data_IF_371124173158
#
_entry.id   IF_371124173158
#
_cell.length_a   1.000
_cell.length_b   1.000
_cell.length_c   1.000
_cell.angle_alpha   90.00
_cell.angle_beta   90.00
_cell.angle_gamma   90.00
#
_symmetry.space_group_name_H-M   'P 1'
#
loop_
_entity.id
_entity.type
_entity.pdbx_description
1 polymer ?
#
# COMPACT_ATOMS: atom_id res chain seq x y z
N UNK A 1 19.23 -8.33 -14.30
CA UNK A 1 18.97 -9.67 -13.86
C UNK A 1 17.37 -9.64 -14.58
N UNK A 2 17.04 -10.50 -15.34
CA UNK A 2 15.54 -10.85 -15.27
C UNK A 2 15.43 -12.35 -14.40
N UNK A 3 14.55 -12.17 -12.95
CA UNK A 3 14.11 -12.83 -12.10
C UNK A 3 13.61 -14.08 -12.69
N UNK A 4 13.56 -14.83 -12.92
CA UNK A 4 12.45 -16.04 -12.71
C UNK A 4 11.89 -16.73 -11.94
N UNK A 5 10.87 -16.18 -12.09
CA UNK A 5 10.24 -16.29 -10.77
C UNK A 5 9.14 -17.81 -10.84
N UNK A 6 9.16 -18.36 -12.08
CA UNK A 6 9.05 -19.93 -12.05
C UNK A 6 9.83 -20.93 -11.32
N UNK A 7 10.69 -20.75 -11.10
CA UNK A 7 11.96 -21.14 -10.44
C UNK A 7 12.21 -21.03 -8.83
N UNK A 8 10.98 -20.45 -8.68
CA UNK A 8 10.76 -20.10 -6.80
C UNK A 8 9.94 -20.63 -5.98
N UNK A 9 9.78 -20.99 -5.58
CA UNK A 9 8.81 -21.90 -4.19
C UNK A 9 7.83 -20.80 -3.31
N UNK A 10 9.11 -20.24 -2.69
CA UNK A 10 8.52 -19.24 -1.54
C UNK A 10 9.56 -17.78 -1.59
N UNK A 11 8.87 -16.58 -1.93
CA UNK A 11 9.44 -15.50 -1.48
C UNK A 11 8.65 -15.05 -0.70
N UNK A 12 9.50 -13.66 -0.40
CA UNK A 12 9.13 -12.71 1.08
C UNK A 12 9.20 -11.25 0.40
N UNK A 13 8.34 -10.35 0.48
CA UNK A 13 8.37 -9.22 0.03
C UNK A 13 8.39 -8.20 1.59
N UNK A 14 9.15 -7.34 1.65
CA UNK A 14 9.56 -6.64 2.73
C UNK A 14 9.36 -5.41 2.68
N UNK A 15 8.38 -4.50 3.58
CA UNK A 15 8.66 -3.20 3.59
C UNK A 15 7.92 -2.18 4.49
N UNK A 16 7.90 -1.09 4.64
CA UNK A 16 7.63 -0.38 5.93
C UNK A 16 5.97 0.69 5.27
N UNK A 17 5.48 1.02 5.80
CA UNK A 17 4.45 2.48 5.53
C UNK A 17 4.15 2.03 3.84
N UNK A 18 4.03 3.23 3.32
CA UNK A 18 3.99 3.00 1.73
C UNK A 18 4.72 2.01 1.07
N UNK A 19 5.79 1.45 1.10
CA UNK A 19 6.75 0.81 0.43
C UNK A 19 5.57 -0.93 1.12
N UNK A 20 5.09 -0.82 2.17
CA UNK A 20 4.56 -2.04 2.49
C UNK A 20 3.37 -2.50 1.49
N UNK A 21 2.65 -1.29 1.33
CA UNK A 21 1.28 -1.02 0.19
C UNK A 21 2.02 -2.15 -1.12
N UNK A 22 3.18 -1.57 -1.73
CA UNK A 22 3.74 -2.13 -2.82
C UNK A 22 3.96 -3.50 -2.65
N UNK A 23 4.86 -3.86 -1.24
CA UNK A 23 5.24 -5.01 -1.59
C UNK A 23 3.96 -6.27 -1.59
N UNK A 24 2.77 -5.88 -0.33
CA UNK A 24 1.88 -6.42 -0.33
C UNK A 24 0.95 -6.94 -1.73
N UNK A 25 1.05 -5.56 -2.91
CA UNK A 25 0.52 -5.94 -3.92
C UNK A 25 1.48 -6.87 -4.89
N UNK A 26 2.83 -6.91 -4.97
CA UNK A 26 3.76 -7.47 -5.49
C UNK A 26 3.66 -9.34 -5.58
N UNK A 27 3.77 -9.02 -3.77
CA UNK A 27 3.29 -10.46 -3.54
C UNK A 27 2.12 -11.26 -4.19
N UNK A 28 1.23 -10.54 -3.95
CA UNK A 28 -0.20 -11.07 -4.38
C UNK A 28 -0.22 -11.02 -5.95
N UNK A 29 0.35 -10.46 -6.97
CA UNK A 29 0.74 -10.51 -7.36
C UNK A 29 1.68 -11.55 -8.56
N UNK A 30 2.82 -12.01 -7.55
CA UNK A 30 3.67 -13.00 -7.92
C UNK A 30 2.80 -14.37 -7.64
N UNK A 31 1.91 -14.32 -6.28
CA UNK A 31 1.27 -15.26 -6.14
C UNK A 31 -0.02 -15.91 -7.03
N UNK A 32 -0.70 -15.03 -7.55
CA UNK A 32 -1.76 -15.10 -8.65
C UNK A 32 -0.72 -15.19 -10.02
N UNK A 33 -0.17 -15.06 -10.12
CA UNK A 33 0.45 -15.45 -11.97
C UNK A 33 1.23 -16.87 -11.84
N UNK A 34 2.09 -16.97 -10.80
CA UNK A 34 3.07 -18.29 -10.64
C UNK A 34 2.85 -19.30 -9.78
N UNK A 35 1.53 -18.79 -9.19
CA UNK A 35 1.40 -19.80 -7.84
C UNK A 35 2.15 -20.31 -7.00
N UNK A 36 3.32 -19.16 -6.58
CA UNK A 36 4.54 -19.61 -5.18
C UNK A 36 3.50 -18.68 -4.37
N UNK A 37 4.36 -19.69 -3.21
CA UNK A 37 4.09 -19.16 -1.75
C UNK A 37 4.83 -17.71 -1.36
N UNK A 38 3.96 -16.51 -1.95
CA UNK A 38 4.63 -15.18 -1.80
C UNK A 38 4.32 -14.17 -0.77
N UNK A 39 4.59 -13.74 0.34
CA UNK A 39 4.48 -13.34 1.39
C UNK A 39 4.89 -11.85 1.51
N UNK A 40 4.23 -10.86 2.06
CA UNK A 40 3.99 -9.64 2.35
C UNK A 40 4.54 -9.81 3.96
N UNK A 41 6.21 -9.01 4.32
CA UNK A 41 6.28 -9.07 5.88
C UNK A 41 6.39 -7.78 5.96
N UNK A 42 6.44 -7.24 7.77
CA UNK A 42 7.67 -5.97 7.84
C UNK A 42 9.27 -6.76 8.35
N UNK A 43 10.02 -5.86 8.04
CA UNK A 43 11.53 -6.02 8.62
C UNK A 43 11.71 -7.11 9.59
N UNK A 44 11.00 -6.49 10.93
CA UNK A 44 10.68 -7.24 11.73
C UNK A 44 10.12 -8.47 12.39
N UNK A 45 9.42 -9.04 11.04
CA UNK A 45 9.07 -10.32 11.00
C UNK A 45 10.17 -11.29 10.98
N UNK A 46 11.06 -10.59 10.05
CA UNK A 46 12.15 -12.05 9.85
C UNK A 46 13.07 -12.42 10.79
N UNK A 47 13.09 -11.86 11.97
CA UNK A 47 13.90 -12.34 13.34
C UNK A 47 12.80 -13.30 13.70
N UNK A 48 11.86 -13.33 13.92
CA UNK A 48 10.93 -15.19 14.37
C UNK A 48 10.64 -15.95 13.38
N UNK A 49 11.32 -16.06 11.96
CA UNK A 49 11.18 -16.54 11.05
C UNK A 49 12.32 -17.44 11.15
N UNK A 50 11.68 -19.14 10.22
CA UNK A 50 13.33 -19.41 9.96
C UNK A 50 13.49 -19.62 8.32
N UNK A 51 14.17 -18.64 8.11
CA UNK A 51 14.24 -18.59 6.56
C UNK A 51 15.20 -19.50 5.72
N UNK A 52 15.74 -20.47 6.13
CA UNK A 52 16.14 -21.40 5.88
C UNK A 52 15.63 -22.02 4.20
N UNK A 53 14.02 -21.91 4.22
CA UNK A 53 13.14 -22.51 3.20
C UNK A 53 12.52 -21.26 2.57
N UNK A 54 13.31 -19.85 1.90
CA UNK A 54 13.17 -18.99 1.43
C UNK A 54 14.30 -18.75 0.26
N UNK A 55 13.57 -19.26 -0.74
CA UNK A 55 13.97 -18.77 -2.30
C UNK A 55 14.73 -17.76 -2.29
N UNK A 56 13.92 -16.41 -2.11
CA UNK A 56 14.30 -15.35 -2.57
C UNK A 56 13.22 -14.13 -1.24
N UNK A 57 14.15 -13.29 -1.62
CA UNK A 57 13.57 -12.08 -0.55
C UNK A 57 14.29 -10.52 -1.45
N UNK A 58 12.71 -9.80 -1.32
CA UNK A 58 12.59 -8.97 -2.08
C UNK A 58 12.14 -7.66 -1.19
N UNK A 59 13.42 -6.31 -1.11
CA UNK A 59 13.11 -5.39 -0.14
C UNK A 59 12.75 -4.39 -0.78
N UNK A 60 11.57 -3.19 -0.67
CA UNK A 60 11.24 -2.49 -0.71
C UNK A 60 11.49 -1.10 0.27
N UNK A 61 12.51 -0.19 -0.34
CA UNK A 61 13.04 1.02 0.18
C UNK A 61 12.59 2.17 -0.82
N UNK A 62 11.96 3.04 0.01
CA UNK A 62 12.33 4.70 -1.79
C UNK A 62 13.99 4.86 -1.22
N UNK A 63 14.29 5.29 -0.17
CA UNK A 63 15.80 5.44 -0.50
C UNK A 63 16.70 5.04 -0.87
N UNK A 64 16.27 3.18 0.13
CA UNK A 64 17.33 2.25 -0.33
C UNK A 64 18.05 2.40 0.98
N UNK A 65 17.97 2.75 1.90
CA UNK A 65 19.07 2.89 3.18
C UNK A 65 18.02 3.08 4.70
N UNK A 66 16.65 2.42 4.55
CA UNK A 66 16.38 2.76 5.77
C UNK A 66 16.64 1.57 6.33
N UNK A 67 16.91 1.85 7.81
CA UNK A 67 17.78 0.93 8.88
C UNK A 67 16.93 -0.28 8.93
N UNK A 68 15.98 -0.22 9.31
CA UNK A 68 15.28 -1.67 9.20
C UNK A 68 15.42 -2.10 8.45
N UNK A 69 15.46 -1.93 6.97
CA UNK A 69 15.01 -2.60 5.96
C UNK A 69 16.67 -3.38 5.75
N UNK A 70 18.03 -2.58 6.05
CA UNK A 70 19.32 -3.23 6.48
C UNK A 70 19.60 -4.05 7.42
N UNK A 71 18.58 -4.15 8.36
CA UNK A 71 18.86 -5.13 9.27
C UNK A 71 18.07 -6.13 9.23
N UNK A 72 16.69 -6.17 8.86
CA UNK A 72 16.06 -7.15 7.96
C UNK A 72 17.01 -8.23 6.98
N UNK A 73 17.64 -7.57 6.00
CA UNK A 73 18.65 -8.09 5.04
C UNK A 73 19.92 -8.75 5.73
N UNK A 74 20.08 -8.40 6.89
CA UNK A 74 21.37 -8.98 7.18
C UNK A 74 20.80 -10.08 8.50
N UNK A 75 19.38 -10.48 8.57
CA UNK A 75 18.66 -11.71 8.96
C UNK A 75 18.63 -13.29 7.82
N UNK A 76 19.04 -12.22 6.75
CA UNK A 76 18.58 -13.47 5.54
C UNK A 76 19.81 -13.87 5.06
N UNK A 77 20.34 -15.11 4.99
CA UNK A 77 21.62 -15.66 4.60
C UNK A 77 21.15 -16.00 3.23
N UNK A 78 20.13 -15.63 2.32
CA UNK A 78 19.76 -15.84 0.99
C UNK A 78 20.68 -14.87 0.00
N UNK A 79 20.94 -16.34 -1.19
CA UNK A 79 21.91 -14.83 -1.80
C UNK A 79 20.88 -14.58 -2.82
N UNK A 80 19.99 -14.60 -2.46
CA UNK A 80 18.54 -14.21 -3.87
C UNK A 80 17.97 -12.66 -3.55
N UNK A 81 18.95 -11.84 -2.41
CA UNK A 81 17.78 -10.75 -2.00
C UNK A 81 18.02 -9.55 -2.99
N UNK A 82 16.58 -9.03 -3.46
CA UNK A 82 16.61 -8.03 -4.61
C UNK A 82 16.11 -6.39 -3.56
N UNK A 83 16.77 -5.44 -3.89
CA UNK A 83 15.91 -4.71 -3.42
C UNK A 83 15.40 -3.82 -4.55
N UNK A 84 14.18 -3.06 -4.47
CA UNK A 84 13.51 -2.48 -5.09
C UNK A 84 13.53 -1.01 -4.48
N UNK A 85 14.03 -0.28 -5.43
CA UNK A 85 14.62 1.08 -4.73
C UNK A 85 14.69 2.21 -5.77
N UNK A 86 14.39 3.64 -5.51
CA UNK A 86 14.68 4.99 -6.29
C UNK A 86 15.77 6.03 -5.81
N UNK A 87 16.35 5.03 -4.75
CA UNK A 87 18.08 5.31 -3.90
C UNK A 87 18.69 5.37 -5.36
N UNK A 88 20.06 5.85 -4.64
CA UNK A 88 21.23 6.00 -5.66
C UNK A 88 21.97 4.82 -5.46
N UNK A 89 22.05 4.15 -7.02
CA UNK A 89 22.25 2.65 -6.81
C UNK A 89 23.50 2.61 -6.23
N UNK A 90 25.01 3.59 -5.93
CA UNK A 90 25.77 2.91 -5.80
C UNK A 90 25.99 3.30 -4.45
N UNK A 91 25.57 3.81 -3.72
CA UNK A 91 24.84 4.03 -1.90
C UNK A 91 24.23 2.80 -1.23
N UNK A 92 23.48 2.63 -2.01
CA UNK A 92 22.46 1.42 -1.78
C UNK A 92 23.63 0.07 -2.15
N UNK A 93 24.40 -0.40 -2.49
CA UNK A 93 25.15 -1.25 -2.91
C UNK A 93 26.40 -0.94 -1.60
N UNK A 94 26.84 -0.10 -1.50
CA UNK A 94 27.63 0.28 -0.39
C UNK A 94 27.08 -0.24 0.97
N UNK A 95 26.04 0.49 1.38
CA UNK A 95 25.24 0.35 2.52
C UNK A 95 24.82 -1.06 2.59
N UNK A 96 24.29 -1.23 1.95
CA UNK A 96 23.25 -2.97 1.64
C UNK A 96 24.43 -4.25 1.69
N UNK A 97 25.26 -4.03 0.93
CA UNK A 97 26.12 -5.32 0.56
C UNK A 97 25.87 -6.04 -0.11
N UNK A 98 24.88 -5.56 -0.87
CA UNK A 98 23.79 -6.60 -2.20
C UNK A 98 24.18 -6.42 -3.49
N UNK A 99 24.42 -7.11 -4.15
CA UNK A 99 24.85 -7.00 -5.73
C UNK A 99 24.66 -5.92 -6.05
N UNK A 100 25.01 -5.21 -7.13
CA UNK A 100 24.83 -4.49 -8.26
C UNK A 100 23.81 -5.03 -9.33
N UNK A 101 23.93 -6.39 -9.41
CA UNK A 101 22.54 -6.64 -10.29
C UNK A 101 21.21 -7.21 -9.67
N UNK A 102 21.45 -7.25 -8.14
CA UNK A 102 20.22 -7.62 -7.47
C UNK A 102 19.24 -5.84 -6.63
N UNK A 103 19.96 -5.23 -7.58
CA UNK A 103 18.97 -3.35 -7.21
C UNK A 103 18.56 -2.73 -8.55
N UNK A 104 16.98 -3.62 -8.34
CA UNK A 104 16.10 -2.85 -9.13
C UNK A 104 15.92 -1.45 -9.03
N UNK A 105 16.59 -0.68 -9.40
CA UNK A 105 16.10 0.99 -9.28
C UNK A 105 15.21 1.14 -10.08
N UNK A 106 13.78 2.50 -9.63
CA UNK A 106 13.07 2.63 -10.86
C UNK A 106 13.20 4.07 -11.00
N UNK A 107 12.91 4.75 -11.89
CA UNK A 107 13.03 6.41 -12.07
C UNK A 107 11.53 6.90 -12.02
N UNK A 108 10.87 7.78 -11.36
CA UNK A 108 9.71 8.18 -11.51
C UNK A 108 9.65 9.18 -12.70
N UNK A 109 9.12 9.83 -13.29
CA UNK A 109 8.90 10.54 -14.82
C UNK A 109 9.15 12.23 -13.90
N UNK A 110 9.06 12.42 -12.79
CA UNK A 110 9.58 13.54 -12.28
C UNK A 110 11.51 13.59 -12.18
N UNK A 111 12.03 14.44 -13.35
CA UNK A 111 13.09 14.55 -13.48
C UNK A 111 13.56 15.58 -12.30
N UNK A 112 12.67 16.09 -11.23
CA UNK A 112 13.03 16.95 -10.44
C UNK A 112 13.22 16.54 -9.06
N UNK A 113 13.77 15.30 -8.46
CA UNK A 113 14.63 14.83 -7.32
C UNK A 113 13.35 13.96 -6.66
N UNK A 114 13.44 14.22 -5.19
CA UNK A 114 12.93 13.13 -4.57
C UNK A 114 11.41 13.76 -4.37
N UNK A 115 10.27 12.90 -3.83
CA UNK A 115 9.20 12.95 -3.31
C UNK A 115 9.75 13.82 -2.23
N UNK A 116 9.15 14.87 -2.14
CA UNK A 116 9.16 16.12 -0.97
C UNK A 116 7.69 16.00 0.42
N UNK A 117 8.38 15.56 1.54
CA UNK A 117 7.30 15.41 2.04
C UNK A 117 7.54 14.17 3.21
N UNK A 118 6.97 14.06 3.94
CA UNK A 118 6.68 13.20 5.18
C UNK A 118 6.14 11.56 4.60
N UNK A 119 5.00 12.22 3.96
CA UNK A 119 4.46 10.79 3.53
C UNK A 119 4.58 10.53 1.81
N UNK A 120 4.68 8.49 1.34
CA UNK A 120 5.29 8.94 0.41
C UNK A 120 4.28 8.04 -0.67
N UNK A 121 4.08 8.58 -1.45
CA UNK A 121 3.13 8.32 -2.95
C UNK A 121 3.74 7.34 -3.53
N UNK A 122 5.12 8.05 -4.17
CA UNK A 122 5.66 7.26 -5.30
C UNK A 122 6.53 5.43 -4.59
N UNK A 123 6.54 5.80 -3.19
CA UNK A 123 6.79 4.17 -2.52
C UNK A 123 6.18 3.05 -2.64
N UNK A 124 4.44 3.72 -3.04
CA UNK A 124 3.58 2.34 -3.13
C UNK A 124 3.30 2.13 -4.61
N UNK A 125 3.30 3.06 -5.55
CA UNK A 125 2.53 3.10 -6.61
C UNK A 125 3.90 2.29 -7.75
N UNK A 126 4.79 3.07 -7.69
CA UNK A 126 6.59 3.15 -8.65
C UNK A 126 6.78 1.42 -8.53
N UNK A 127 7.00 0.85 -7.18
CA UNK A 127 7.33 -0.17 -7.41
C UNK A 127 6.14 -1.61 -7.48
N UNK A 128 4.80 -1.10 -7.22
CA UNK A 128 3.74 -1.63 -7.72
C UNK A 128 3.59 -2.14 -9.03
N UNK A 129 4.08 -0.79 -10.00
CA UNK A 129 4.16 -0.86 -11.02
C UNK A 129 4.85 -1.20 -11.83
N UNK A 130 5.93 -1.54 -11.34
CA UNK A 130 7.18 -2.84 -11.78
C UNK A 130 6.74 -4.15 -11.57
N UNK A 131 6.09 -4.81 -10.97
CA UNK A 131 5.55 -5.85 -10.55
C UNK A 131 4.05 -5.76 -11.89
N UNK A 132 3.55 -5.31 -11.69
CA UNK A 132 2.57 -5.23 -12.78
C UNK A 132 2.69 -5.35 -14.13
N UNK A 133 4.26 -5.13 -14.87
CA UNK A 133 4.65 -4.80 -15.90
C UNK A 133 4.66 -6.93 -15.89
N UNK A 134 4.62 -7.27 -15.25
CA UNK A 134 4.64 -9.00 -15.23
C UNK A 134 3.51 -9.38 -15.90
N UNK A 135 1.99 -8.94 -15.29
CA UNK A 135 0.98 -9.56 -15.82
C UNK A 135 0.58 -8.94 -17.00
N UNK A 136 1.13 -8.00 -17.38
CA UNK A 136 1.05 -7.35 -18.93
C UNK A 136 2.21 -8.27 -20.00
N UNK A 137 3.15 -8.61 -19.81
CA UNK A 137 3.90 -9.25 -20.47
C UNK A 137 3.63 -10.55 -21.45
N UNK A 138 2.72 -11.37 -20.48
CA UNK A 138 1.75 -11.85 -21.20
C UNK A 138 0.46 -12.17 -21.88
N UNK A 139 0.11 -10.64 -21.74
CA UNK A 139 -0.63 -10.74 -22.37
C UNK A 139 -0.97 -9.71 -23.96
N UNK A 140 -0.56 -8.39 -23.50
CA UNK A 140 0.01 -7.38 -24.55
C UNK A 140 0.60 -6.37 -24.14
N UNK A 141 1.84 -6.34 -24.48
CA UNK A 141 3.14 -5.31 -23.98
C UNK A 141 2.67 -3.88 -24.49
N UNK A 142 1.38 -3.41 -24.54
CA UNK A 142 1.33 -1.69 -25.07
C UNK A 142 0.17 -1.14 -23.56
N UNK A 143 -0.30 -2.20 -22.70
CA UNK A 143 -1.08 -1.98 -22.46
C UNK A 143 -1.21 -1.65 -20.26
N UNK A 144 0.02 -1.52 -20.09
CA UNK A 144 0.53 -1.23 -18.44
C UNK A 144 0.52 -0.16 -18.91
N UNK A 145 0.89 1.05 -19.42
CA UNK A 145 1.15 2.37 -19.25
C UNK A 145 -0.31 3.19 -19.24
N UNK A 146 -1.11 2.16 -20.50
CA UNK A 146 -2.44 2.80 -20.87
C UNK A 146 -3.32 2.60 -19.50
N UNK A 147 -2.89 1.26 -18.56
CA UNK A 147 -4.02 0.94 -17.52
C UNK A 147 -3.52 1.69 -16.73
N UNK A 148 -2.50 2.56 -16.45
CA UNK A 148 -2.22 3.26 -15.14
C UNK A 148 -2.45 4.57 -15.68
N UNK A 149 -2.32 5.05 -16.37
CA UNK A 149 -2.67 6.23 -17.07
C UNK A 149 -4.39 6.81 -17.02
N UNK A 150 -5.36 5.31 -17.88
CA UNK A 150 -6.58 5.58 -16.99
C UNK A 150 -7.15 4.99 -15.89
N UNK A 151 -6.05 4.47 -14.78
CA UNK A 151 -6.53 4.73 -13.79
C UNK A 151 -6.69 5.87 -13.03
N UNK A 152 -5.29 6.64 -13.53
CA UNK A 152 -4.83 7.98 -12.72
C UNK A 152 -5.91 8.99 -13.23
N UNK A 153 -6.04 9.19 -15.02
CA UNK A 153 -7.30 9.77 -15.33
C UNK A 153 -8.69 9.76 -14.66
N UNK A 154 -9.18 8.23 -14.32
CA UNK A 154 -10.31 7.93 -14.07
C UNK A 154 -10.30 8.25 -12.73
N UNK A 155 -9.29 8.27 -11.67
CA UNK A 155 -10.06 8.15 -10.30
C UNK A 155 -9.31 10.09 -10.03
N UNK A 156 -8.70 10.11 -10.76
CA UNK A 156 -8.74 12.29 -10.54
C UNK A 156 -10.06 12.22 -10.71
N UNK A 157 -10.84 12.29 -12.05
CA UNK A 157 -12.40 12.53 -12.56
C UNK A 157 -13.40 12.38 -11.78
N UNK A 158 -12.99 10.90 -10.94
CA UNK A 158 -14.43 10.27 -9.90
C UNK A 158 -14.48 11.29 -8.54
N UNK A 159 -13.32 11.90 -8.03
CA UNK A 159 -12.59 12.44 -6.66
C UNK A 159 -13.27 13.95 -7.08
N UNK A 160 -12.67 14.82 -8.09
CA UNK A 160 -13.08 15.97 -8.51
C UNK A 160 -14.93 16.19 -8.58
N UNK A 161 -15.30 15.04 -8.92
CA UNK A 161 -16.83 15.14 -9.36
C UNK A 161 -17.16 14.85 -7.81
N UNK A 162 -16.87 13.79 -7.10
CA UNK A 162 -17.56 13.65 -5.84
C UNK A 162 -17.30 14.12 -4.59
N UNK A 163 -16.16 15.29 -4.33
CA UNK A 163 -15.91 15.84 -3.67
C UNK A 163 -16.99 17.17 -3.78
N UNK A 164 -16.88 17.78 -5.26
CA UNK A 164 -18.45 18.72 -5.61
C UNK A 164 -19.07 18.65 -5.22
N UNK A 165 -19.55 17.63 -5.56
CA UNK A 165 -21.19 17.17 -5.20
C UNK A 165 -21.91 16.77 -3.79
N UNK A 166 -20.59 16.17 -3.34
CA UNK A 166 -21.16 15.45 -2.23
C UNK A 166 -20.39 16.50 -0.38
N UNK A 167 -20.72 17.99 -1.04
CA UNK A 167 -19.95 18.19 -0.17
C UNK A 167 -20.99 18.45 1.65
N UNK A 168 -22.11 18.28 1.16
CA UNK A 168 -22.93 18.35 2.58
C UNK A 168 -22.74 17.12 3.72
N UNK A 169 -22.67 15.91 2.99
CA UNK A 169 -22.19 14.37 3.51
C UNK A 169 -20.60 14.66 3.77
N UNK A 170 -19.59 15.00 3.02
CA UNK A 170 -18.33 14.89 3.52
C UNK A 170 -18.15 16.22 4.41
N UNK A 171 -19.04 16.98 4.89
CA UNK A 171 -19.11 17.99 6.18
C UNK A 171 -19.07 16.93 7.24
N UNK A 172 -19.98 15.77 7.17
CA UNK A 172 -20.25 15.10 8.60
C UNK A 172 -19.24 14.02 8.12
N UNK A 173 -19.32 13.59 6.98
CA UNK A 173 -17.95 12.16 7.15
C UNK A 173 -16.26 12.72 7.74
N UNK A 174 -16.12 13.82 6.73
CA UNK A 174 -14.81 14.31 7.55
C UNK A 174 -14.79 15.17 8.60
N UNK A 175 -15.65 15.15 9.70
CA UNK A 175 -15.85 16.28 10.97
C UNK A 175 -14.73 15.45 11.67
N UNK A 176 -14.31 16.39 12.49
CA UNK A 176 -13.01 16.73 13.35
C UNK A 176 -13.89 15.58 14.74
N UNK A 177 -12.84 14.58 15.02
CA UNK A 177 -13.10 13.57 16.07
C UNK A 177 -13.74 12.25 15.45
N UNK A 178 -13.67 12.35 14.10
CA UNK A 178 -14.57 10.81 13.82
C UNK A 178 -13.47 10.15 13.24
N UNK A 179 -13.56 8.67 13.51
CA UNK A 179 -12.87 7.79 13.04
C UNK A 179 -12.85 6.90 12.27
N UNK A 180 -11.93 6.38 11.19
CA UNK A 180 -12.37 5.61 10.36
C UNK A 180 -12.20 3.95 10.26
N UNK A 181 -13.61 3.67 10.13
CA UNK A 181 -13.21 1.72 9.32
C UNK A 181 -13.03 1.60 8.60
N UNK A 182 -12.03 0.61 7.39
CA UNK A 182 -11.50 0.59 6.76
C UNK A 182 -11.76 -0.59 6.32
N UNK A 183 -12.98 -0.98 5.38
CA UNK A 183 -13.00 -2.25 5.05
C UNK A 183 -12.53 -3.16 3.73
N UNK A 184 -11.39 -3.97 3.89
CA UNK A 184 -10.65 -5.17 3.70
C UNK A 184 -11.11 -6.13 3.26
N UNK A 185 -10.48 -7.03 2.05
CA UNK A 185 -10.90 -8.03 1.63
C UNK A 185 -9.86 -8.34 0.30
N UNK A 186 -10.47 -9.57 -0.07
CA UNK A 186 -9.55 -10.41 -1.53
C UNK A 186 -9.02 -8.93 -2.41
N UNK A 187 -8.46 -9.03 -2.89
CA UNK A 187 -7.61 -7.74 -3.83
C UNK A 187 -8.16 -6.42 -3.25
N UNK A 188 -8.11 -6.14 -2.14
CA UNK A 188 -8.25 -4.50 -1.64
C UNK A 188 -7.36 -4.17 -0.38
N UNK A 189 -6.31 -5.82 -0.39
CA UNK A 189 -5.21 -5.10 0.65
C UNK A 189 -4.23 -4.43 0.83
N UNK A 190 -3.81 -3.86 -0.45
CA UNK A 190 -2.64 -2.94 -0.63
C UNK A 190 -3.11 -1.51 -0.61
N UNK A 191 -4.59 -1.30 -1.42
CA UNK A 191 -5.03 0.20 -1.34
C UNK A 191 -5.59 0.21 0.56
N UNK A 192 -5.95 -0.42 1.35
CA UNK A 192 -6.74 -0.51 2.40
C UNK A 192 -5.38 -0.29 3.50
N UNK A 193 -4.00 -0.59 3.53
CA UNK A 193 -2.77 -0.32 4.56
C UNK A 193 -2.37 0.63 3.86
N UNK A 194 -2.34 1.27 2.58
CA UNK A 194 -1.79 2.11 2.03
C UNK A 194 -2.64 3.55 2.45
N UNK A 195 -4.05 3.81 2.49
CA UNK A 195 -4.60 4.31 2.73
C UNK A 195 -4.57 4.68 4.79
N UNK A 196 -4.58 3.84 5.25
CA UNK A 196 -4.26 3.76 6.35
C UNK A 196 -3.02 4.43 6.74
N UNK A 197 -2.12 4.03 6.69
CA UNK A 197 -0.84 4.67 6.99
C UNK A 197 -0.90 6.11 6.73
N UNK A 198 -1.01 6.27 5.32
CA UNK A 198 -1.14 7.70 5.15
C UNK A 198 -2.22 8.70 5.92
N UNK A 199 -3.32 8.24 6.31
CA UNK A 199 -4.42 8.85 7.67
C UNK A 199 -3.73 9.04 8.52
N UNK A 200 -2.63 7.82 9.07
CA UNK A 200 -2.57 8.07 10.77
C UNK A 200 -0.74 8.53 10.58
N UNK A 201 -0.18 8.27 9.90
CA UNK A 201 0.85 8.99 9.15
C UNK A 201 0.68 10.78 9.18
N UNK A 202 -0.66 11.20 8.68
CA UNK A 202 -1.13 12.61 8.50
C UNK A 202 -1.28 13.26 9.91
N UNK A 203 -1.80 12.42 10.70
CA UNK A 203 -2.40 12.76 12.14
C UNK A 203 -3.89 12.99 12.15
N UNK A 204 -4.38 12.69 10.94
CA UNK A 204 -5.73 13.81 10.49
C UNK A 204 -6.94 12.51 11.29
N UNK A 205 -6.87 11.79 11.19
CA UNK A 205 -8.26 10.36 12.22
C UNK A 205 -7.25 9.54 12.50
N UNK A 206 -8.13 8.73 13.34
CA UNK A 206 -7.61 7.22 13.82
C UNK A 206 -8.69 6.55 12.60
N UNK A 207 -7.58 5.46 12.66
CA UNK A 207 -8.14 4.41 11.44
C UNK A 207 -8.09 2.95 12.11
N UNK A 208 -8.92 1.97 11.71
CA UNK A 208 -8.90 0.73 11.89
C UNK A 208 -9.36 0.00 10.75
N UNK A 209 -8.29 -1.05 10.09
CA UNK A 209 -8.85 -1.64 9.50
C UNK A 209 -9.52 -3.38 9.90
N UNK A 210 -10.55 -3.47 9.12
CA UNK A 210 -11.61 -4.74 9.32
C UNK A 210 -10.95 -5.77 7.93
N UNK A 211 -10.55 -6.95 8.10
CA UNK A 211 -11.07 -7.75 7.10
C UNK A 211 -12.75 -7.84 7.23
N UNK A 212 -13.17 -8.13 6.08
CA UNK A 212 -15.15 -8.15 5.81
C UNK A 212 -15.06 -9.44 6.58
N UNK A 213 -14.68 -10.70 6.33
CA UNK A 213 -15.32 -11.69 6.87
C UNK A 213 -14.81 -11.53 8.69
N UNK A 214 -13.80 -11.73 8.87
CA UNK A 214 -12.95 -11.46 10.57
C UNK A 214 -13.98 -10.38 10.91
N UNK A 215 -14.85 -9.07 10.30
CA UNK A 215 -15.60 -8.35 10.81
C UNK A 215 -16.72 -9.19 11.60
N UNK A 216 -17.24 -10.24 11.34
CA UNK A 216 -18.60 -10.51 11.19
C UNK A 216 -18.46 -11.84 12.57
N UNK A 217 -16.98 -11.67 12.96
CA UNK A 217 -16.62 -12.62 14.10
C UNK A 217 -16.69 -11.38 15.58
N UNK A 218 -17.48 -10.64 16.01
CA UNK A 218 -17.48 -10.11 16.70
C UNK A 218 -17.12 -8.51 17.00
N UNK A 219 -16.50 -8.12 15.91
CA UNK A 219 -16.18 -6.67 15.19
C UNK A 219 -17.05 -5.63 14.98
N UNK A 220 -18.25 -6.21 14.86
CA UNK A 220 -19.35 -5.46 14.30
C UNK A 220 -20.08 -5.03 15.73
N UNK A 221 -19.68 -5.56 16.86
CA UNK A 221 -19.66 -4.64 18.58
C UNK A 221 -19.46 -3.65 18.07
N UNK A 222 -17.97 -3.64 18.20
CA UNK A 222 -17.36 -2.62 17.70
C UNK A 222 -18.21 -1.03 17.21
N UNK A 223 -18.12 -1.15 15.80
CA UNK A 223 -19.26 -0.80 14.93
C UNK A 223 -20.40 -0.43 15.80
N UNK A 224 -21.37 -1.15 16.50
CA UNK A 224 -22.70 -0.41 17.08
C UNK A 224 -22.26 0.67 18.45
N UNK A 225 -20.99 -0.04 18.97
CA UNK A 225 -21.22 1.21 20.41
C UNK A 225 -20.28 2.62 19.98
N UNK A 226 -19.92 2.72 19.09
CA UNK A 226 -19.22 4.02 18.33
C UNK A 226 -19.72 4.22 17.31
N UNK A 227 -20.71 5.29 17.14
CA UNK A 227 -21.41 5.79 16.67
C UNK A 227 -20.45 7.22 15.52
N UNK A 228 -19.66 7.88 15.85
CA UNK A 228 -18.46 8.42 15.56
C UNK A 228 -17.81 7.85 14.10
N UNK A 229 -18.04 6.69 14.05
CA UNK A 229 -16.97 5.58 13.27
C UNK A 229 -17.52 5.98 11.59
N UNK A 230 -16.70 6.16 10.65
CA UNK A 230 -17.14 6.52 9.19
C UNK A 230 -16.81 5.40 8.68
N UNK A 231 -17.21 4.41 7.62
CA UNK A 231 -16.45 3.94 7.12
C UNK A 231 -16.03 3.39 5.09
N UNK A 232 -15.14 3.49 4.94
CA UNK A 232 -13.94 3.46 3.81
C UNK A 232 -14.54 1.54 3.44
N UNK A 233 -15.31 1.51 2.41
CA UNK A 233 -15.44 0.29 2.02
C UNK A 233 -14.94 -0.27 0.50
N UNK A 234 -13.82 -0.23 0.30
CA UNK A 234 -13.32 -0.59 -1.19
C UNK A 234 -13.59 -2.24 -1.79
N UNK A 235 -14.19 -2.06 -2.59
CA UNK A 235 -15.02 -3.60 -3.51
C UNK A 235 -14.10 -3.82 -4.92
N UNK A 236 -14.40 -4.56 -5.18
CA UNK A 236 -14.48 -4.94 -6.88
C UNK A 236 -15.44 -4.82 -7.53
N UNK A 237 -15.35 -4.91 -8.66
CA UNK A 237 -16.06 -4.51 -9.49
C UNK A 237 -17.29 -5.58 -9.54
N UNK A 238 -17.52 -6.67 -9.11
CA UNK A 238 -17.82 -7.83 -8.82
C UNK A 238 -18.12 -8.62 -7.43
N UNK A 239 -19.51 -7.91 -6.51
CA UNK A 239 -19.24 -8.44 -5.37
C UNK A 239 -19.96 -9.74 -4.54
N UNK A 240 -19.41 -10.16 -3.71
CA UNK A 240 -19.98 -11.71 -3.31
C UNK A 240 -21.41 -11.38 -2.55
N UNK A 241 -22.38 -12.50 -2.59
CA UNK A 241 -23.58 -11.94 -1.96
C UNK A 241 -23.11 -11.94 -0.26
N UNK A 242 -21.97 -12.06 0.40
CA UNK A 242 -21.60 -11.73 1.31
C UNK A 242 -21.46 -9.73 1.82
N UNK A 243 -20.82 -9.70 0.54
CA UNK A 243 -20.09 -8.28 0.72
C UNK A 243 -21.66 -7.61 0.39
N UNK A 244 -22.74 -7.74 -0.30
CA UNK A 244 -23.62 -7.04 -0.35
C UNK A 244 -24.75 -7.31 0.48
N UNK A 245 -24.93 -8.15 1.79
CA UNK A 245 -25.16 -8.36 3.26
C UNK A 245 -24.36 -7.25 3.73
N UNK A 246 -22.99 -7.46 4.03
CA UNK A 246 -22.73 -6.42 4.96
C UNK A 246 -22.61 -5.25 4.55
N UNK A 247 -22.68 -4.80 3.28
CA UNK A 247 -23.21 -3.22 2.93
C UNK A 247 -24.08 -2.91 3.17
N UNK A 248 -25.14 -3.93 3.21
CA UNK A 248 -26.76 -3.87 3.46
C UNK A 248 -26.78 -3.41 5.04
N UNK A 249 -26.43 -4.00 6.10
CA UNK A 249 -25.73 -3.88 7.74
C UNK A 249 -25.13 -2.32 8.19
N UNK A 250 -23.64 -2.28 6.93
CA UNK A 250 -23.38 -1.13 7.28
C UNK A 250 -24.45 0.28 6.83
N UNK A 251 -24.56 1.01 8.10
CA UNK A 251 -25.77 2.32 7.52
C UNK A 251 -24.90 3.37 6.09
N UNK A 252 -26.02 2.96 5.39
CA UNK A 252 -25.48 4.09 3.73
C UNK A 252 -24.70 5.89 4.49
N UNK A 253 -25.39 6.25 5.14
CA UNK A 253 -25.05 7.80 5.45
C UNK A 253 -23.58 7.82 6.01
N UNK A 254 -23.11 6.61 6.67
CA UNK A 254 -21.53 6.71 7.21
C UNK A 254 -20.21 5.95 6.03
N UNK A 255 -21.16 5.68 4.80
CA UNK A 255 -20.22 4.42 4.17
C UNK A 255 -19.87 5.40 3.23
N UNK A 256 -17.93 5.41 2.35
CA UNK A 256 -17.56 6.17 1.02
C UNK A 256 -17.31 5.04 0.47
N UNK A 257 -17.84 4.62 -0.06
CA UNK A 257 -17.67 3.07 -1.06
C UNK A 257 -16.59 3.34 -2.03
N UNK A 258 -15.44 3.03 -2.91
CA UNK A 258 -14.82 2.84 -3.55
C UNK A 258 -14.65 1.70 -4.21
N UNK A 259 -15.21 1.66 -5.43
CA UNK A 259 -15.51 0.38 -6.25
C UNK A 259 -14.69 0.41 -7.52
N UNK A 260 -13.81 -0.15 -7.97
CA UNK A 260 -12.80 -0.55 -8.83
C UNK A 260 -13.42 -0.85 -10.21
N UNK A 261 -13.25 -0.47 -11.10
CA UNK A 261 -13.73 -0.75 -12.66
C UNK A 261 -13.32 -2.39 -12.42
N UNK A 262 -12.69 -2.84 -11.97
CA UNK A 262 -11.86 -4.71 -11.81
C UNK A 262 -11.89 -5.16 -10.97
N UNK A 263 -11.61 -7.14 -11.73
CA UNK A 263 -11.91 -7.84 -10.67
C UNK A 263 -10.41 -7.99 -10.03
N UNK A 264 -9.82 -9.21 -9.11
CA UNK A 264 -9.22 -9.73 -8.95
C UNK A 264 -7.66 -8.58 -8.83
N UNK A 265 -6.46 -8.77 -9.35
CA UNK A 265 -5.43 -8.32 -9.39
C UNK A 265 -5.17 -7.39 -9.85
N UNK A 266 -5.77 -6.99 -10.70
CA UNK A 266 -5.83 -5.41 -11.26
C UNK A 266 -7.07 -4.44 -10.64
N UNK A 267 -7.31 -5.53 -10.10
CA UNK A 267 -8.78 -4.03 -8.64
C UNK A 267 -7.95 -3.68 -7.44
N UNK A 268 -6.85 -4.79 -7.28
CA UNK A 268 -5.68 -4.41 -6.19
C UNK A 268 -4.99 -3.10 -6.64
N UNK A 269 -4.96 -3.35 -7.83
CA UNK A 269 -3.81 -1.80 -8.28
C UNK A 269 -4.71 -0.46 -8.38
N UNK A 270 -5.72 -0.75 -9.19
CA UNK A 270 -6.90 0.52 -9.93
C UNK A 270 -6.78 1.16 -8.42
N UNK A 271 -7.23 -0.12 -6.93
CA UNK A 271 -7.59 0.67 -5.80
C UNK A 271 -6.22 1.35 -4.94
N UNK A 272 -5.27 0.92 -5.46
CA UNK A 272 -4.29 1.70 -4.63
C UNK A 272 -4.09 2.78 -5.74
N UNK A 273 -4.81 3.26 -7.00
CA UNK A 273 -4.54 4.30 -7.37
C UNK A 273 -5.28 5.36 -6.82
N UNK A 274 -6.54 4.92 -6.32
CA UNK A 274 -7.56 5.33 -5.50
C UNK A 274 -7.56 6.24 -4.25
N UNK A 275 -6.80 4.94 -3.73
CA UNK A 275 -6.18 5.59 -2.14
C UNK A 275 -5.46 6.74 -2.31
N UNK A 276 -4.53 6.84 -3.10
CA UNK A 276 -3.74 7.28 -3.23
C UNK A 276 -4.68 9.65 -3.71
N UNK A 277 -5.44 9.50 -4.27
CA UNK A 277 -6.20 10.60 -4.86
C UNK A 277 -7.23 10.85 -3.67
N UNK A 278 -7.38 9.65 -3.00
CA UNK A 278 -8.65 9.67 -1.57
C UNK A 278 -7.88 10.76 -0.49
N UNK A 279 -6.59 10.31 0.09
CA UNK A 279 -6.07 10.84 0.87
C UNK A 279 -6.01 12.20 0.53
N UNK A 280 -5.26 12.79 -1.22
CA UNK A 280 -5.04 13.66 -1.57
C UNK A 280 -6.17 14.66 -1.56
N UNK A 281 -7.51 14.33 -2.11
CA UNK A 281 -8.95 14.87 -1.80
C UNK A 281 -9.05 15.11 -0.23
N UNK A 282 -8.80 14.30 0.50
CA UNK A 282 -9.36 14.43 1.81
C UNK A 282 -8.52 15.81 2.98
N UNK A 283 -7.24 16.07 2.44
CA UNK A 283 -6.30 17.15 2.88
C UNK A 283 -6.28 18.38 1.97
N UNK A 284 -6.91 18.16 1.03
CA UNK A 284 -7.34 19.40 0.20
C UNK A 284 -8.82 20.06 1.10
N UNK A 285 -9.72 19.00 1.00
CA UNK A 285 -11.18 19.38 1.50
C UNK A 285 -10.63 20.30 3.05
N UNK A 286 -9.87 19.24 3.93
CA UNK A 286 -9.27 20.06 5.46
C UNK A 286 -8.28 20.45 5.06
N UNK A 287 -8.32 21.58 4.03
CA UNK A 287 -6.97 22.34 3.65
C UNK A 287 -5.55 22.19 4.62
N UNK A 288 -5.53 20.96 5.28
CA UNK A 288 -3.82 20.21 5.46
C UNK A 288 -3.04 19.49 4.70
N UNK A 289 -1.70 20.48 5.18
CA UNK A 289 -0.48 20.49 4.42
C UNK A 289 0.05 18.63 5.00
N UNK A 290 -0.63 17.34 4.47
CA UNK A 290 -0.34 15.81 4.66
C UNK A 290 1.45 15.65 4.44
N UNK A 291 2.38 16.79 3.44
CA UNK A 291 3.38 16.58 3.71
C UNK A 291 4.10 17.15 4.51
N UNK A 292 3.90 17.83 5.35
CA UNK A 292 4.42 18.36 6.73
C UNK A 292 3.59 18.03 7.96
N UNK A 293 3.91 16.78 8.58
CA UNK A 293 2.32 16.26 9.66
C UNK A 293 3.08 17.62 10.72
N UNK A 294 2.33 17.90 11.66
CA UNK A 294 2.69 18.12 13.04
C UNK A 294 3.20 17.32 14.03
N UNK A 295 4.31 16.97 14.23
CA UNK A 295 5.02 16.09 15.36
C UNK A 295 5.41 16.63 16.33
N UNK A 296 5.74 16.28 17.63
CA UNK A 296 6.77 16.63 18.85
C UNK A 296 8.12 16.23 18.14
N UNK A 297 9.04 16.80 18.55
CA UNK A 297 10.73 16.94 18.68
C UNK A 297 11.11 15.46 19.11
N UNK A 298 10.62 14.47 19.71
CA UNK A 298 10.69 13.46 20.77
C UNK A 298 10.30 12.37 19.65
N UNK A 299 9.16 12.53 19.07
CA UNK A 299 8.63 11.55 18.09
C UNK A 299 9.88 11.02 16.77
N UNK A 300 10.69 12.37 16.51
CA UNK A 300 11.59 12.11 15.90
C UNK A 300 12.93 11.55 16.08
N UNK A 301 13.30 11.49 17.35
CA UNK A 301 14.17 10.68 17.93
C UNK A 301 13.91 9.02 17.87
N UNK A 302 12.70 8.82 17.95
CA UNK A 302 11.77 7.22 17.62
C UNK A 302 12.18 6.63 16.10
N UNK A 303 11.69 7.86 15.45
CA UNK A 303 11.86 7.85 13.88
C UNK A 303 13.47 7.27 13.40
N UNK A 304 14.13 8.48 13.63
CA UNK A 304 15.64 7.73 13.60
C UNK A 304 16.37 7.20 14.08
N UNK A 305 15.71 6.16 15.48
CA UNK A 305 16.67 5.59 16.96
C UNK A 305 17.27 4.83 15.30
N UNK A 306 18.03 4.37 15.67
CA UNK A 306 19.48 3.08 14.91
C UNK A 306 19.56 2.09 16.13
N UNK A 307 18.90 1.52 17.57
CA UNK A 307 19.53 0.89 18.09
C UNK A 307 18.87 -0.52 17.27
N UNK A 308 19.46 -1.78 17.87
CA UNK A 308 18.52 -2.98 18.11
C UNK A 308 17.00 -3.08 18.02
N UNK A 309 16.90 -3.55 16.49
CA UNK A 309 15.58 -3.98 17.02
C UNK A 309 14.85 -4.70 17.76
#
# INVERSE_FOLDING_TARGET
SKIDFRSLNNSIFVGTGGSFAGAKFSSKLINHLYGINAIALYPRDLYYRNNNSVDSVFLFTYSGTTNDLLVGASLIDNKNKYIITKGELQKVVTKTGISKNNVISYRTGTNKGKERGFLSFEGALAPASLFLKLYFENKSRNDVEGFIRDGISYWKNYFDKYFKENKKVLKEFLKEGNSFNIFTGDFTESASSDLESKIVESGIYNCLIHEKKNFSHGRFINYEHFSHNKNIYFKQKNTSLYEEKLLEYLEKDQNLIIESRYDGILCEYDLLIASQYLIYYISNYLNIDISKPTYNEDAMKIYFYKGEL
#
